data_IF_698670093757
#
_entry.id   IF_698670093757
#
_cell.length_a   1.000
_cell.length_b   1.000
_cell.length_c   1.000
_cell.angle_alpha   90.00
_cell.angle_beta   90.00
_cell.angle_gamma   90.00
#
_symmetry.space_group_name_H-M   'P 1'
#
loop_
_entity.id
_entity.type
_entity.pdbx_description
1 polymer ?
#
# COMPACT_ATOMS: atom_id res chain seq x y z
N UNK A 1 -32.75 -14.15 -45.65
CA UNK A 1 -31.83 -15.49 -46.62
C UNK A 1 -30.60 -15.59 -46.28
N UNK A 2 -29.86 -16.53 -46.18
CA UNK A 2 -29.14 -16.72 -45.48
C UNK A 2 -27.99 -15.98 -46.45
N UNK A 3 -26.40 -15.56 -45.19
CA UNK A 3 -24.92 -16.10 -46.07
C UNK A 3 -23.88 -16.26 -45.02
N UNK A 4 -23.21 -17.10 -45.23
CA UNK A 4 -22.45 -17.73 -44.60
C UNK A 4 -21.14 -17.50 -44.58
N UNK A 5 -20.01 -17.22 -43.56
CA UNK A 5 -18.86 -17.60 -43.72
C UNK A 5 -17.74 -18.48 -43.19
N UNK A 6 -17.25 -19.18 -43.51
CA UNK A 6 -16.59 -20.21 -43.38
C UNK A 6 -15.45 -19.78 -42.40
N UNK A 7 -15.06 -20.43 -41.32
CA UNK A 7 -13.49 -20.73 -40.51
C UNK A 7 -12.92 -20.81 -41.69
N UNK A 8 -11.11 -20.53 -41.41
CA UNK A 8 -9.73 -21.09 -41.98
C UNK A 8 -9.29 -21.53 -40.66
N UNK A 9 -9.06 -23.03 -40.12
CA UNK A 9 -8.03 -23.91 -39.11
C UNK A 9 -7.07 -23.86 -40.66
N UNK A 10 -5.55 -23.74 -39.70
CA UNK A 10 -4.55 -24.34 -40.41
C UNK A 10 -4.16 -24.83 -39.36
N UNK A 11 -3.84 -26.22 -39.36
CA UNK A 11 -2.81 -27.21 -38.52
C UNK A 11 -2.06 -28.18 -39.49
N UNK A 12 -0.89 -27.93 -39.19
CA UNK A 12 -0.26 -29.33 -39.46
C UNK A 12 1.50 -29.12 -39.43
N UNK A 13 1.74 -29.97 -38.54
CA UNK A 13 3.20 -31.20 -38.47
C UNK A 13 4.59 -31.07 -38.70
N UNK A 14 5.44 -30.47 -37.72
CA UNK A 14 6.05 -31.86 -37.44
C UNK A 14 7.16 -32.35 -38.11
N UNK A 15 8.51 -32.77 -37.71
CA UNK A 15 9.16 -34.23 -37.74
C UNK A 15 10.61 -33.45 -38.37
N UNK A 16 11.89 -33.53 -37.71
CA UNK A 16 12.40 -34.97 -36.83
C UNK A 16 13.86 -35.43 -37.27
N UNK A 17 15.08 -35.06 -36.04
CA UNK A 17 15.88 -36.25 -35.59
C UNK A 17 17.27 -36.15 -36.88
N UNK A 18 18.40 -36.38 -36.75
CA UNK A 18 18.73 -36.95 -35.54
C UNK A 18 20.94 -37.16 -35.81
N UNK A 19 21.47 -36.77 -34.59
CA UNK A 19 22.27 -37.79 -33.68
C UNK A 19 23.90 -37.53 -34.51
N UNK A 20 25.08 -37.36 -33.87
CA UNK A 20 26.23 -37.89 -33.88
C UNK A 20 27.22 -36.98 -33.23
N UNK A 21 28.54 -36.98 -32.66
CA UNK A 21 28.70 -38.17 -31.05
C UNK A 21 29.86 -38.01 -30.89
N UNK A 22 30.26 -38.24 -29.51
CA UNK A 22 31.33 -38.36 -28.71
C UNK A 22 32.71 -38.32 -28.97
N UNK A 23 33.68 -38.05 -28.22
CA UNK A 23 34.82 -38.62 -27.50
C UNK A 23 35.39 -37.52 -26.68
N UNK A 24 35.87 -37.52 -25.35
CA UNK A 24 36.66 -38.48 -24.43
C UNK A 24 37.93 -37.97 -23.96
N UNK A 25 38.47 -37.26 -23.41
CA UNK A 25 39.21 -37.77 -21.94
C UNK A 25 39.98 -36.87 -20.76
N UNK A 26 39.79 -37.60 -19.67
CA UNK A 26 40.52 -36.95 -18.48
C UNK A 26 40.85 -35.75 -18.39
N UNK A 27 40.85 -34.99 -17.37
CA UNK A 27 42.09 -34.60 -16.37
C UNK A 27 41.29 -34.16 -15.25
N UNK A 28 41.17 -35.24 -14.12
CA UNK A 28 41.07 -34.69 -12.09
C UNK A 28 42.39 -33.96 -11.46
N UNK A 29 41.87 -32.55 -11.59
CA UNK A 29 42.73 -32.14 -10.26
C UNK A 29 41.50 -30.96 -9.18
N UNK A 30 41.51 -30.98 -8.38
CA UNK A 30 40.99 -29.89 -7.28
C UNK A 30 41.43 -28.37 -7.26
N UNK A 31 40.41 -27.90 -7.45
CA UNK A 31 40.58 -26.74 -7.13
C UNK A 31 39.29 -25.59 -6.40
N UNK A 32 38.88 -26.10 -5.18
CA UNK A 32 37.37 -25.55 -4.50
C UNK A 32 37.51 -23.59 -4.21
N UNK A 33 36.96 -23.22 -5.28
CA UNK A 33 36.43 -21.75 -5.38
C UNK A 33 35.32 -21.58 -4.38
N UNK A 34 35.80 -20.77 -3.44
CA UNK A 34 34.62 -20.53 -2.79
C UNK A 34 33.73 -19.13 -2.65
N UNK A 35 32.79 -19.69 -3.73
CA UNK A 35 31.88 -18.44 -4.57
C UNK A 35 31.23 -18.26 -3.57
N UNK A 36 31.34 -17.52 -2.48
CA UNK A 36 30.34 -17.13 -1.73
C UNK A 36 29.61 -15.90 -2.53
N UNK A 37 28.18 -16.88 -2.76
CA UNK A 37 27.00 -15.42 -2.82
C UNK A 37 26.47 -14.67 -1.82
N UNK A 38 27.13 -13.46 -2.44
CA UNK A 38 26.74 -12.53 -1.42
C UNK A 38 24.80 -11.79 -1.16
N UNK A 39 24.34 -12.54 -0.46
CA UNK A 39 22.80 -12.59 -0.68
C UNK A 39 22.73 -10.90 -0.34
N UNK A 40 21.95 -10.45 -0.97
CA UNK A 40 20.87 -8.81 -0.80
C UNK A 40 20.80 -8.96 0.93
N UNK A 41 21.16 -7.70 1.20
CA UNK A 41 21.46 -6.83 2.59
C UNK A 41 20.35 -6.73 2.50
N UNK A 42 18.90 -7.41 3.59
CA UNK A 42 18.06 -6.53 4.00
C UNK A 42 18.42 -5.33 5.02
N UNK A 43 18.48 -4.27 4.29
CA UNK A 43 18.87 -3.09 5.00
C UNK A 43 17.80 -3.51 6.03
N UNK A 44 17.43 -3.40 7.20
CA UNK A 44 17.02 -3.25 8.60
C UNK A 44 16.50 -1.19 8.84
N UNK A 45 15.24 -1.34 8.61
CA UNK A 45 15.00 0.26 8.44
C UNK A 45 15.07 0.47 9.85
N UNK A 46 16.19 1.21 10.54
CA UNK A 46 16.00 2.20 11.74
C UNK A 46 15.46 3.08 11.81
N UNK A 47 14.12 3.05 12.39
CA UNK A 47 13.96 4.57 12.29
C UNK A 47 14.32 5.54 13.20
N UNK A 48 14.65 6.71 12.68
CA UNK A 48 15.50 7.73 14.03
C UNK A 48 14.75 8.06 15.06
N UNK A 49 15.37 8.30 16.40
CA UNK A 49 14.67 8.63 17.64
C UNK A 49 13.59 9.40 17.55
N UNK A 50 13.46 11.07 16.18
CA UNK A 50 13.03 11.85 15.94
C UNK A 50 11.49 11.44 15.42
N UNK A 51 11.79 10.49 14.28
CA UNK A 51 10.63 9.55 13.61
C UNK A 51 9.64 8.54 14.75
N UNK A 52 10.31 8.13 15.51
CA UNK A 52 9.72 7.61 16.66
C UNK A 52 9.21 8.23 17.61
N UNK A 53 9.40 9.12 17.90
CA UNK A 53 8.64 10.48 18.98
C UNK A 53 7.83 10.91 18.15
N UNK A 54 7.61 11.65 17.07
CA UNK A 54 7.01 12.36 16.17
C UNK A 54 5.47 11.03 15.81
N UNK A 55 5.79 9.92 15.13
CA UNK A 55 4.77 8.63 15.42
C UNK A 55 3.62 8.23 16.90
N UNK A 56 4.88 8.78 17.51
CA UNK A 56 3.96 8.27 19.18
C UNK A 56 3.27 9.33 19.67
N UNK A 57 3.31 11.16 18.95
CA UNK A 57 2.44 12.02 19.19
C UNK A 57 1.43 11.46 18.41
N UNK A 58 1.39 11.03 16.99
CA UNK A 58 0.48 11.21 16.05
C UNK A 58 -0.17 10.01 16.67
N UNK A 59 -0.03 9.16 17.27
CA UNK A 59 -0.63 7.55 17.50
C UNK A 59 -1.34 8.16 18.76
N UNK A 60 -1.23 9.27 19.67
CA UNK A 60 -2.08 9.56 20.99
C UNK A 60 -3.09 10.52 20.76
N UNK A 61 -2.77 10.98 19.58
CA UNK A 61 -3.52 12.31 19.22
C UNK A 61 -5.04 11.53 19.29
N UNK A 62 -6.11 12.56 20.17
CA UNK A 62 -7.57 11.71 20.32
C UNK A 62 -8.29 12.18 18.61
N UNK A 63 -9.03 11.10 18.87
CA UNK A 63 -10.30 11.96 18.00
C UNK A 63 -11.19 12.93 18.48
N UNK A 64 -11.33 13.28 17.33
CA UNK A 64 -12.85 14.31 18.36
C UNK A 64 -13.52 14.71 16.86
N UNK A 65 -14.53 14.41 16.64
CA UNK A 65 -15.50 14.43 15.74
C UNK A 65 -16.26 15.67 15.28
N UNK A 66 -16.09 16.72 16.17
CA UNK A 66 -16.30 17.45 15.75
C UNK A 66 -15.24 18.30 15.52
N UNK A 67 -14.11 18.29 15.65
CA UNK A 67 -12.74 19.21 15.02
C UNK A 67 -12.21 18.45 13.88
N UNK A 68 -12.43 17.22 13.60
CA UNK A 68 -12.01 16.36 12.52
C UNK A 68 -13.26 15.02 12.48
N UNK A 69 -14.29 16.12 11.18
CA UNK A 69 -15.49 15.53 10.48
C UNK A 69 -15.08 14.60 9.31
N UNK A 70 -14.20 14.85 8.97
CA UNK A 70 -13.54 13.47 7.62
C UNK A 70 -12.45 13.00 8.35
N UNK A 71 -12.55 12.24 9.50
CA UNK A 71 -11.44 11.72 10.04
C UNK A 71 -10.22 11.43 9.71
N UNK A 72 -9.66 13.30 9.29
CA UNK A 72 -8.33 13.45 9.11
C UNK A 72 -7.90 14.80 9.76
N UNK A 73 -6.52 15.22 9.98
CA UNK A 73 -5.95 16.53 9.80
C UNK A 73 -4.94 16.72 9.49
N UNK A 74 -4.68 18.18 9.06
CA UNK A 74 -3.22 18.32 8.61
C UNK A 74 -2.70 18.38 10.28
N UNK A 75 -0.98 17.71 9.65
CA UNK A 75 0.06 18.16 10.24
C UNK A 75 0.88 18.48 10.05
N UNK A 76 2.26 19.15 10.66
CA UNK A 76 3.34 20.02 10.71
C UNK A 76 3.16 20.91 9.80
N UNK A 77 1.94 22.38 10.19
CA UNK A 77 1.93 22.95 8.87
C UNK A 77 1.90 22.47 7.32
N UNK A 78 1.33 21.07 7.49
CA UNK A 78 0.71 20.67 6.15
C UNK A 78 2.39 20.24 5.25
N UNK A 79 3.42 20.55 5.77
CA UNK A 79 4.81 20.38 5.37
C UNK A 79 5.21 18.44 5.19
N UNK A 80 5.44 18.20 4.28
CA UNK A 80 5.64 16.62 4.67
C UNK A 80 7.61 16.34 4.79
N UNK A 81 7.47 15.51 5.44
CA UNK A 81 9.05 15.42 5.60
C UNK A 81 8.58 13.85 5.34
N UNK A 82 9.73 13.39 4.04
CA UNK A 82 9.54 11.76 4.05
C UNK A 82 10.89 11.14 4.90
N UNK A 83 10.28 9.69 5.30
CA UNK A 83 10.87 9.21 6.16
C UNK A 83 11.91 8.15 5.27
N UNK A 84 12.93 7.64 5.81
CA UNK A 84 13.77 6.40 5.47
C UNK A 84 14.06 7.16 4.08
N UNK A 85 14.65 5.62 3.06
CA UNK A 85 16.07 5.50 2.01
C UNK A 85 14.93 6.58 1.42
N UNK A 86 13.49 6.64 1.15
CA UNK A 86 11.98 7.78 0.49
C UNK A 86 12.88 8.93 0.33
N UNK A 87 13.51 9.65 1.54
CA UNK A 87 13.62 10.93 1.50
C UNK A 87 15.18 11.12 -0.02
N UNK A 88 15.96 10.53 -0.04
CA UNK A 88 16.32 10.59 -1.07
C UNK A 88 16.44 10.08 -2.45
N UNK A 89 15.25 9.30 -2.55
CA UNK A 89 14.32 9.01 -3.86
C UNK A 89 13.62 10.29 -4.11
N UNK A 90 12.87 10.75 -2.85
CA UNK A 90 12.21 12.36 -3.67
C UNK A 90 13.15 13.33 -3.94
N UNK A 91 14.20 13.38 -3.20
CA UNK A 91 15.57 14.44 -3.36
C UNK A 91 16.17 14.32 -4.70
N UNK A 92 16.43 12.91 -4.64
CA UNK A 92 16.95 12.52 -6.75
C UNK A 92 16.01 13.09 -7.67
N UNK A 93 14.64 12.47 -7.19
CA UNK A 93 13.98 12.60 -8.24
C UNK A 93 13.97 14.14 -8.83
N UNK A 94 13.24 15.25 -7.85
CA UNK A 94 12.85 16.51 -7.62
C UNK A 94 14.17 17.20 -8.85
N UNK A 95 15.58 16.64 -8.16
CA UNK A 95 17.04 17.33 -8.87
C UNK A 95 16.92 16.74 -10.42
N UNK A 96 16.50 15.49 -10.85
CA UNK A 96 16.19 14.78 -12.06
C UNK A 96 15.12 15.65 -12.80
N UNK A 97 14.23 16.01 -11.98
CA UNK A 97 12.84 16.23 -12.72
C UNK A 97 12.45 14.81 -13.35
N UNK A 98 12.22 14.36 -12.34
CA UNK A 98 11.81 12.83 -13.47
C UNK A 98 10.71 12.50 -13.22
N UNK A 99 9.89 11.45 -14.46
CA UNK A 99 8.26 11.34 -13.85
C UNK A 99 8.68 9.94 -13.99
N UNK A 100 9.31 9.41 -13.26
CA UNK A 100 9.14 7.79 -13.51
C UNK A 100 8.37 7.13 -12.57
N UNK A 101 7.89 6.54 -13.09
CA UNK A 101 6.61 5.81 -12.24
C UNK A 101 7.68 4.69 -10.95
N UNK A 102 7.73 4.53 -9.42
CA UNK A 102 7.86 3.77 -8.62
C UNK A 102 7.54 3.12 -7.57
N UNK A 103 7.37 2.46 -6.93
CA UNK A 103 6.67 1.95 -5.77
C UNK A 103 7.41 0.87 -5.00
N UNK A 104 7.53 1.14 -3.42
CA UNK A 104 8.15 0.40 -2.72
C UNK A 104 7.21 -0.07 -1.41
N UNK A 105 7.25 -1.35 -1.48
CA UNK A 105 6.45 -2.08 -0.49
C UNK A 105 7.20 -2.76 0.48
N UNK A 106 6.85 -1.89 2.05
CA UNK A 106 7.99 -2.73 3.18
C UNK A 106 6.92 -4.23 3.47
N UNK A 107 8.32 -4.91 3.52
CA UNK A 107 8.56 -6.61 4.44
C UNK A 107 6.67 -5.79 5.39
N UNK A 108 6.22 -7.29 5.69
CA UNK A 108 5.71 -7.31 6.89
C UNK A 108 6.49 -6.95 8.40
N UNK A 109 6.39 -6.56 9.29
CA UNK A 109 6.92 -6.65 10.30
C UNK A 109 6.82 -8.31 11.25
N UNK A 110 7.62 -8.11 12.73
CA UNK A 110 7.76 -9.71 12.71
C UNK A 110 6.32 -10.03 13.96
N UNK A 111 5.32 -8.57 14.01
CA UNK A 111 4.28 -9.12 14.41
C UNK A 111 3.34 -9.23 12.84
N UNK A 112 3.26 -9.38 11.64
CA UNK A 112 3.07 -9.68 10.31
C UNK A 112 2.00 -8.13 10.26
N UNK A 113 2.47 -7.49 10.38
CA UNK A 113 1.63 -5.85 10.57
C UNK A 113 2.26 -4.84 8.77
N UNK A 114 1.35 -4.38 8.74
CA UNK A 114 1.05 -3.83 7.20
C UNK A 114 2.31 -2.75 7.61
N UNK A 115 3.73 -2.39 6.86
CA UNK A 115 4.41 -1.48 6.83
C UNK A 115 4.34 -0.52 6.14
N UNK A 116 5.35 0.96 6.18
CA UNK A 116 5.35 2.07 4.88
C UNK A 116 5.23 1.29 3.78
N UNK A 117 4.35 2.20 2.50
CA UNK A 117 4.34 2.02 1.53
C UNK A 117 5.01 3.31 0.75
N UNK A 118 5.61 3.06 0.01
CA UNK A 118 6.14 5.01 -0.67
C UNK A 118 6.32 4.65 -2.59
N UNK A 119 6.02 5.66 -2.93
CA UNK A 119 5.78 6.00 -4.18
C UNK A 119 5.80 7.03 -4.71
N UNK A 120 6.07 6.68 -6.33
CA UNK A 120 6.13 8.05 -7.17
C UNK A 120 5.28 7.39 -7.99
N UNK A 121 4.35 8.53 -8.16
CA UNK A 121 3.13 8.27 -8.62
C UNK A 121 2.89 9.20 -10.18
N UNK A 122 2.71 9.08 -11.26
CA UNK A 122 3.20 9.48 -12.41
C UNK A 122 1.52 9.31 -13.32
N UNK A 123 1.32 10.28 -14.16
CA UNK A 123 -0.59 10.95 -14.65
C UNK A 123 -0.31 9.20 -15.31
N UNK A 124 0.72 8.47 -16.02
CA UNK A 124 0.42 7.15 -17.06
C UNK A 124 0.08 6.34 -15.71
N UNK A 125 0.71 6.11 -14.62
CA UNK A 125 0.48 4.92 -13.52
C UNK A 125 -0.72 5.38 -13.05
N UNK A 126 -1.32 6.44 -12.88
CA UNK A 126 -2.40 6.63 -11.91
C UNK A 126 -3.95 6.26 -13.08
N UNK A 127 -3.79 6.78 -14.10
CA UNK A 127 -4.80 6.75 -15.44
C UNK A 127 -4.81 4.99 -16.05
N UNK A 128 -3.54 4.47 -15.73
CA UNK A 128 -4.18 3.30 -16.22
C UNK A 128 -4.68 2.33 -15.19
N UNK A 129 -4.80 2.51 -14.22
CA UNK A 129 -5.70 2.39 -13.09
C UNK A 129 -7.15 2.99 -13.19
N UNK A 130 -7.55 3.78 -13.63
CA UNK A 130 -8.67 4.53 -13.51
C UNK A 130 -9.72 3.79 -13.82
N UNK A 131 -10.78 3.45 -13.08
CA UNK A 131 -11.96 2.21 -13.44
C UNK A 131 -12.46 2.72 -14.50
N UNK A 132 -12.50 3.70 -15.25
CA UNK A 132 -12.52 3.84 -16.86
C UNK A 132 -11.51 3.08 -17.54
N UNK A 133 -10.85 2.52 -16.87
CA UNK A 133 -9.81 2.05 -17.81
C UNK A 133 -9.53 1.06 -17.68
N UNK A 134 -9.53 0.35 -16.02
CA UNK A 134 -9.06 -1.38 -15.92
C UNK A 134 -10.05 -1.52 -14.42
N UNK A 135 -10.38 -2.83 -14.73
CA UNK A 135 -11.52 -3.20 -13.66
C UNK A 135 -10.52 -3.00 -12.45
N UNK A 136 -11.03 -2.73 -11.12
CA UNK A 136 -10.14 -3.55 -10.23
C UNK A 136 -9.77 -4.40 -9.76
N UNK A 137 -9.40 -5.27 -9.79
CA UNK A 137 -9.13 -6.86 -8.97
C UNK A 137 -9.80 -6.92 -8.03
N UNK A 138 -10.32 -8.14 -7.35
CA UNK A 138 -10.95 -8.34 -6.15
C UNK A 138 -9.18 -8.62 -4.97
N UNK A 139 -9.40 -8.57 -3.97
CA UNK A 139 -9.07 -8.72 -3.37
C UNK A 139 -8.23 -10.83 -3.08
N UNK A 140 -7.00 -11.08 -3.65
CA UNK A 140 -6.65 -12.69 -3.12
C UNK A 140 -7.31 -12.74 -2.14
N UNK A 141 -7.98 -14.18 -2.05
CA UNK A 141 -8.30 -15.25 -0.35
C UNK A 141 -7.34 -15.05 0.56
N UNK A 142 -5.40 -14.69 0.24
CA UNK A 142 -4.43 -14.69 0.66
C UNK A 142 -4.41 -13.72 1.25
N UNK A 143 -4.89 -12.32 0.93
CA UNK A 143 -4.98 -10.78 1.60
C UNK A 143 -5.73 -10.92 2.95
N UNK A 144 -5.00 -11.36 3.63
CA UNK A 144 -5.23 -11.10 5.45
C UNK A 144 -4.22 -10.18 5.81
N UNK A 145 -4.55 -9.29 7.18
CA UNK A 145 -4.51 -8.58 7.41
C UNK A 145 -4.41 -8.49 9.41
N UNK A 146 -3.15 -7.84 9.98
CA UNK A 146 -2.64 -8.62 10.94
C UNK A 146 -4.16 -7.61 11.87
N UNK A 147 -4.87 -8.28 13.42
CA UNK A 147 -6.37 -7.82 13.34
C UNK A 147 -7.36 -8.43 13.01
N UNK A 148 -7.51 -8.58 12.03
CA UNK A 148 -8.76 -9.31 11.21
C UNK A 148 -9.77 -10.01 11.87
N UNK A 149 -8.80 -11.10 12.43
CA UNK A 149 -9.43 -12.06 12.89
C UNK A 149 -9.09 -12.50 14.60
N UNK A 150 -10.19 -13.00 14.93
CA UNK A 150 -9.78 -12.96 16.96
C UNK A 150 -8.85 -14.07 17.11
N UNK A 151 -9.25 -15.11 16.12
CA UNK A 151 -8.24 -16.14 16.21
C UNK A 151 -6.68 -16.24 15.37
N UNK A 152 -6.49 -14.98 14.88
CA UNK A 152 -6.07 -14.59 13.91
C UNK A 152 -4.38 -15.48 14.39
N UNK A 153 -3.83 -16.49 13.82
CA UNK A 153 -2.00 -16.45 13.39
C UNK A 153 -1.17 -16.36 12.48
N UNK A 154 -0.31 -15.76 13.02
CA UNK A 154 0.64 -15.49 11.71
C UNK A 154 1.93 -15.92 11.07
N UNK A 155 2.12 -16.91 10.14
CA UNK A 155 3.03 -17.32 9.97
C UNK A 155 4.07 -16.40 8.97
N UNK A 156 5.41 -16.03 10.12
CA UNK A 156 6.31 -15.49 9.52
C UNK A 156 7.43 -15.99 8.41
N UNK A 157 7.59 -17.56 7.75
CA UNK A 157 7.68 -17.67 6.99
C UNK A 157 6.99 -17.62 5.32
N UNK A 158 5.82 -17.73 5.42
CA UNK A 158 4.66 -17.37 4.48
C UNK A 158 4.38 -16.32 4.42
N UNK A 159 4.90 -15.65 5.33
CA UNK A 159 3.94 -13.41 5.38
C UNK A 159 2.68 -13.62 5.49
N UNK A 160 1.87 -14.92 5.63
CA UNK A 160 0.34 -14.57 5.80
C UNK A 160 -0.11 -14.87 7.24
N UNK A 161 -1.12 -14.26 7.28
CA UNK A 161 -2.08 -14.69 8.22
C UNK A 161 -3.33 -15.65 8.02
N UNK A 162 -3.35 -16.95 9.22
CA UNK A 162 -4.20 -17.15 8.58
C UNK A 162 -5.65 -17.23 10.19
N UNK A 163 -6.77 -17.55 9.72
CA UNK A 163 -7.90 -17.38 10.53
C UNK A 163 -9.23 -17.53 10.24
N UNK A 164 -10.06 -17.60 10.59
CA UNK A 164 -12.00 -18.50 10.73
C UNK A 164 -12.61 -17.00 11.33
N UNK A 165 -12.34 -16.45 12.59
CA UNK A 165 -13.47 -15.89 13.49
C UNK A 165 -13.08 -14.47 13.01
N UNK A 166 -13.85 -14.03 12.44
CA UNK A 166 -13.95 -12.66 11.42
C UNK A 166 -13.63 -11.34 12.63
N UNK A 167 -13.19 -10.55 12.68
CA UNK A 167 -13.59 -9.46 13.86
C UNK A 167 -14.18 -8.49 13.14
N UNK A 168 -14.68 -8.65 12.16
CA UNK A 168 -15.63 -7.66 11.04
C UNK A 168 -17.13 -7.78 10.99
N UNK A 169 -17.56 -6.90 11.49
CA UNK A 169 -19.19 -7.23 11.46
C UNK A 169 -19.71 -5.90 11.07
N UNK A 170 -21.44 -5.88 10.85
CA UNK A 170 -22.17 -4.84 10.21
C UNK A 170 -22.54 -4.14 11.69
N UNK A 171 -21.90 -2.45 11.31
CA UNK A 171 -23.29 -1.70 12.60
C UNK A 171 -23.82 -0.92 12.24
N UNK A 172 -24.90 -0.21 13.18
CA UNK A 172 -25.56 0.94 13.25
C UNK A 172 -25.40 1.61 13.85
N UNK A 173 -24.84 2.67 13.30
CA UNK A 173 -24.49 3.90 13.94
C UNK A 173 -25.44 5.02 13.64
N UNK A 174 -24.94 6.16 14.25
CA UNK A 174 -25.95 7.76 13.60
C UNK A 174 -25.39 7.93 12.61
N UNK A 175 -26.17 7.93 11.37
CA UNK A 175 -25.93 8.32 9.61
C UNK A 175 -24.81 7.25 9.05
N UNK A 176 -24.76 5.68 9.70
CA UNK A 176 -24.01 5.06 9.36
C UNK A 176 -24.16 3.71 9.51
N UNK A 177 -24.95 2.56 7.88
CA UNK A 177 -25.14 1.16 8.36
C UNK A 177 -23.76 0.67 7.60
N UNK A 178 -23.02 -0.27 8.02
CA UNK A 178 -21.86 -1.21 6.82
C UNK A 178 -21.40 -2.21 7.71
N UNK A 179 -20.52 -2.85 7.07
CA UNK A 179 -19.08 -3.28 8.12
C UNK A 179 -18.46 -2.11 8.29
N UNK A 180 -17.79 -2.46 9.63
CA UNK A 180 -16.82 -1.71 10.33
C UNK A 180 -15.76 -1.32 9.73
N UNK A 181 -15.01 -2.60 9.22
CA UNK A 181 -13.39 -2.37 8.81
C UNK A 181 -13.91 -2.89 7.15
N UNK A 182 -12.77 -2.00 6.27
CA UNK A 182 -12.49 -1.96 5.53
C UNK A 182 -10.58 -2.69 5.13
N UNK A 183 -10.45 -3.63 4.22
CA UNK A 183 -8.90 -3.99 3.85
C UNK A 183 -8.91 -2.53 3.36
N UNK A 184 -8.20 -1.39 3.96
CA UNK A 184 -7.92 -0.06 3.70
C UNK A 184 -6.37 -0.15 3.01
N UNK A 185 -6.30 0.45 2.07
CA UNK A 185 -5.54 0.65 1.08
C UNK A 185 -3.93 1.71 1.89
N UNK A 186 -2.55 1.15 1.95
CA UNK A 186 -2.00 2.71 1.80
C UNK A 186 -1.93 3.36 0.16
N UNK A 187 -1.24 2.61 -0.34
CA UNK A 187 -1.43 3.32 -1.95
C UNK A 187 -2.22 2.84 -2.35
N UNK A 188 -4.06 3.38 -2.87
CA UNK A 188 -4.84 3.09 -3.43
C UNK A 188 -4.50 2.62 -5.24
N UNK A 189 -5.41 1.39 -4.97
CA UNK A 189 -5.54 0.88 -6.46
C UNK A 189 -5.50 1.93 -7.70
N UNK A 190 -6.50 2.75 -7.70
CA UNK A 190 -6.70 3.92 -8.61
C UNK A 190 -5.23 4.96 -9.23
N UNK A 191 -4.49 4.87 -7.90
CA UNK A 191 -3.09 5.30 -7.86
C UNK A 191 -1.68 4.11 -8.17
N UNK A 192 -2.27 3.28 -8.40
CA UNK A 192 -1.30 1.97 -8.86
C UNK A 192 -0.90 0.76 -7.89
N UNK A 193 -1.56 1.17 -6.44
CA UNK A 193 -1.03 0.26 -5.68
C UNK A 193 -1.63 -1.36 -5.75
N UNK A 194 -1.59 -2.31 -5.40
CA UNK A 194 -2.04 -3.83 -5.18
C UNK A 194 -3.07 -4.42 -3.85
N UNK A 195 -3.61 -5.41 -4.96
CA UNK A 195 -4.57 -5.86 -3.60
C UNK A 195 -3.75 -6.82 -2.32
N UNK A 196 -2.52 -6.83 -2.26
CA UNK A 196 -1.58 -7.54 -1.18
C UNK A 196 -1.44 -7.05 0.22
N UNK A 197 -1.40 -7.58 0.97
CA UNK A 197 -1.27 -7.85 2.48
C UNK A 197 -0.02 -6.99 2.62
N UNK A 198 0.43 -6.37 2.55
CA UNK A 198 2.02 -5.41 2.10
C UNK A 198 1.19 -4.41 2.16
N UNK A 199 -0.08 -3.94 1.42
CA UNK A 199 -0.51 -2.31 1.06
C UNK A 199 -1.88 -2.29 1.58
N UNK A 200 -2.47 -3.00 3.02
CA UNK A 200 -3.65 -2.61 3.22
C UNK A 200 -3.49 -2.89 4.87
N UNK A 201 -4.41 -2.19 5.50
CA UNK A 201 -4.15 -2.79 6.93
C UNK A 201 -5.90 -2.62 7.13
N UNK A 202 -5.76 -3.14 8.67
CA UNK A 202 -7.58 -3.02 9.08
C UNK A 202 -8.18 -1.85 9.43
N UNK A 203 -8.69 -1.11 8.37
CA UNK A 203 -8.73 0.76 8.59
C UNK A 203 -10.74 0.48 8.66
N UNK A 204 -11.14 1.30 9.49
CA UNK A 204 -12.17 1.83 9.67
C UNK A 204 -12.50 2.09 8.20
N UNK A 205 -13.92 2.18 8.07
CA UNK A 205 -14.93 2.71 6.98
C UNK A 205 -14.55 4.53 7.06
N UNK A 206 -14.58 4.66 8.04
CA UNK A 206 -14.25 6.59 8.19
C UNK A 206 -12.67 6.69 7.71
N UNK A 207 -11.79 5.58 8.67
CA UNK A 207 -10.20 5.77 8.11
C UNK A 207 -10.05 5.78 6.60
N UNK A 208 -10.85 4.74 5.91
CA UNK A 208 -10.92 4.55 4.44
C UNK A 208 -11.22 5.83 3.57
N UNK A 209 -12.60 6.42 3.69
CA UNK A 209 -13.14 7.32 3.13
C UNK A 209 -14.52 8.43 4.09
N UNK A 210 -13.63 8.87 4.92
CA UNK A 210 -14.52 9.40 5.89
C UNK A 210 -16.16 9.46 5.96
N UNK A 211 -16.83 10.41 5.88
CA UNK A 211 -17.90 10.29 5.70
C UNK A 211 -18.47 10.03 4.29
N UNK A 212 -17.93 9.60 3.03
CA UNK A 212 -17.68 9.23 1.61
C UNK A 212 -18.55 10.06 0.61
N UNK A 213 -18.53 11.80 1.34
CA UNK A 213 -18.79 12.66 0.63
C UNK A 213 -17.60 12.94 -0.51
N UNK A 214 -18.07 12.82 -1.97
CA UNK A 214 -17.16 12.56 -2.90
C UNK A 214 -16.76 14.59 -3.07
N UNK A 215 -17.60 15.27 -2.74
CA UNK A 215 -17.59 16.78 -2.64
C UNK A 215 -16.05 17.35 -1.13
N UNK A 216 -16.34 16.05 -0.56
CA UNK A 216 -15.65 16.90 0.50
C UNK A 216 -15.10 15.95 1.34
N UNK A 217 -13.66 14.59 0.36
CA UNK A 217 -13.65 13.38 0.68
C UNK A 217 -12.74 13.56 1.96
N UNK A 218 -13.08 12.82 2.79
CA UNK A 218 -12.35 12.34 4.15
C UNK A 218 -11.50 10.87 4.18
N UNK A 219 -10.84 10.63 5.31
CA UNK A 219 -10.10 9.37 5.58
C UNK A 219 -9.02 9.58 4.47
N UNK A 220 -8.36 8.38 4.23
CA UNK A 220 -7.12 8.10 3.01
C UNK A 220 -8.01 8.76 1.50
N UNK A 221 -9.48 8.47 1.52
CA UNK A 221 -9.94 9.28 0.13
C UNK A 221 -9.89 10.59 -0.06
N UNK A 222 -9.30 11.48 1.43
CA UNK A 222 -8.60 12.72 0.94
C UNK A 222 -7.81 13.03 0.49
N UNK A 223 -6.56 12.51 0.42
CA UNK A 223 -4.84 12.75 0.05
C UNK A 223 -5.26 11.77 -1.24
N UNK A 224 -5.99 10.69 -1.81
CA UNK A 224 -5.47 10.21 -2.66
C UNK A 224 -6.59 10.72 -3.99
N UNK A 225 -7.41 11.71 -3.84
CA UNK A 225 -8.66 11.98 -4.58
C UNK A 225 -7.85 13.57 -5.02
N UNK A 226 -6.74 14.46 -3.75
CA UNK A 226 -6.12 15.26 -4.10
C UNK A 226 -4.81 15.10 -5.28
N UNK A 227 -4.22 14.00 -5.08
CA UNK A 227 -3.06 13.64 -5.76
C UNK A 227 -3.92 13.13 -7.02
N UNK A 228 -4.94 12.37 -7.16
CA UNK A 228 -5.56 11.91 -8.97
C UNK A 228 -5.79 13.22 -9.26
N UNK A 229 -6.70 13.87 -8.95
CA UNK A 229 -6.69 15.87 -9.57
C UNK A 229 -5.64 16.53 -9.98
N UNK A 230 -4.52 16.32 -9.20
CA UNK A 230 -3.11 16.94 -9.10
C UNK A 230 -2.67 17.09 -10.67
N UNK A 231 -2.11 14.98 -11.04
CA UNK A 231 -2.32 14.54 -11.77
C UNK A 231 -2.95 14.34 -12.85
N UNK A 232 -4.20 14.56 -13.11
CA UNK A 232 -5.12 15.23 -14.36
C UNK A 232 -4.50 16.38 -14.59
N UNK A 233 -4.38 17.47 -13.82
CA UNK A 233 -4.10 18.91 -14.32
C UNK A 233 -2.87 18.45 -14.55
N UNK A 234 -2.06 17.75 -14.56
CA UNK A 234 -0.17 18.31 -14.71
C UNK A 234 0.15 16.97 -14.63
N UNK A 235 -0.24 16.37 -16.29
CA UNK A 235 0.05 15.35 -16.71
C UNK A 235 2.06 14.72 -16.92
N UNK A 236 2.39 16.01 -16.89
CA UNK A 236 4.23 15.98 -17.09
C UNK A 236 4.87 15.99 -15.44
N UNK A 237 4.06 15.87 -15.20
CA UNK A 237 4.47 15.97 -13.20
C UNK A 237 4.54 14.26 -12.60
N UNK A 238 5.04 14.27 -11.43
CA UNK A 238 4.71 13.09 -10.79
C UNK A 238 4.42 13.48 -9.02
N UNK A 239 4.30 12.72 -8.02
CA UNK A 239 3.88 12.63 -6.64
C UNK A 239 4.58 12.00 -6.21
N UNK A 240 5.73 12.19 -5.20
CA UNK A 240 5.70 11.47 -4.12
C UNK A 240 4.88 11.17 -3.23
N UNK A 241 4.52 9.83 -2.86
CA UNK A 241 3.55 9.67 -2.20
C UNK A 241 4.21 8.74 -0.83
N UNK A 242 3.77 8.67 0.54
CA UNK A 242 4.32 7.82 1.60
C UNK A 242 3.12 7.63 2.55
N UNK A 243 2.89 6.68 3.12
CA UNK A 243 2.15 6.09 4.17
C UNK A 243 2.62 5.70 4.81
N UNK A 244 3.09 5.38 6.27
CA UNK A 244 3.37 4.97 7.25
C UNK A 244 2.38 4.84 8.55
N UNK A 245 1.72 3.70 8.31
CA UNK A 245 0.71 2.74 9.63
C UNK A 245 1.54 2.93 11.16
N UNK A 246 0.54 3.82 11.85
CA UNK A 246 1.38 4.04 13.09
C UNK A 246 0.70 3.14 13.81
N UNK A 247 1.68 2.44 14.81
CA UNK A 247 1.26 1.16 16.10
C UNK A 247 1.78 1.68 17.40
N UNK A 248 0.97 1.66 18.42
CA UNK A 248 1.61 1.51 20.00
C UNK A 248 1.96 0.06 19.99
N UNK A 249 3.48 -0.06 20.32
CA UNK A 249 3.67 -1.23 21.28
C UNK A 249 3.55 -2.47 20.17
N UNK A 250 2.83 -3.84 20.84
CA UNK A 250 2.66 -4.80 19.94
C UNK A 250 0.65 -4.75 19.50
N UNK A 251 0.43 -3.74 19.50
CA UNK A 251 -1.04 -3.66 18.45
C UNK A 251 -1.10 -4.28 17.42
N UNK A 252 -1.89 -4.61 16.46
CA UNK A 252 -2.10 -5.30 15.77
C UNK A 252 -2.53 -4.58 14.93
N UNK A 253 -3.86 -3.47 15.21
CA UNK A 253 -4.20 -2.73 14.18
C UNK A 253 -3.42 -1.33 14.36
N UNK A 254 -3.46 -0.37 13.37
CA UNK A 254 -2.65 0.77 13.48
C UNK A 254 -3.65 1.67 14.14
N UNK A 255 -3.11 3.16 14.98
CA UNK A 255 -4.17 3.81 15.60
C UNK A 255 -4.24 5.04 14.77
N UNK A 256 -3.52 4.84 13.52
CA UNK A 256 -3.72 5.81 12.10
C UNK A 256 -2.78 5.68 11.11
N UNK A 257 -2.92 6.18 9.91
CA UNK A 257 -2.24 6.56 9.00
C UNK A 257 -1.79 7.62 8.42
N UNK A 258 0.00 7.90 8.55
CA UNK A 258 0.44 9.28 8.48
C UNK A 258 0.64 9.24 6.94
N UNK A 259 0.57 10.07 5.92
CA UNK A 259 -0.10 10.34 5.20
C UNK A 259 0.82 11.66 4.42
N UNK A 260 1.78 11.64 3.40
CA UNK A 260 2.86 12.44 2.91
C UNK A 260 2.84 12.67 1.39
N UNK A 261 2.49 13.38 1.22
CA UNK A 261 2.29 13.90 -0.54
C UNK A 261 3.19 15.19 -0.98
N UNK A 262 3.75 15.44 -2.18
CA UNK A 262 4.72 16.27 -2.78
C UNK A 262 4.65 15.86 -4.31
N UNK A 263 4.51 16.83 -4.62
CA UNK A 263 5.20 17.13 -6.22
C UNK A 263 6.25 16.81 -6.45
N UNK A 264 6.98 16.50 -7.45
CA UNK A 264 8.26 16.36 -7.90
C UNK A 264 8.60 17.89 -8.21
N UNK A 265 7.74 18.91 -9.58
CA UNK A 265 8.29 19.20 -10.19
C UNK A 265 8.00 20.92 -8.95
N UNK A 266 6.92 20.72 -8.51
CA UNK A 266 6.51 21.66 -8.09
C UNK A 266 5.70 21.38 -6.56
N UNK A 267 6.97 21.58 -5.82
CA UNK A 267 7.04 21.15 -4.25
C UNK A 267 6.68 21.73 -3.72
N UNK A 268 6.25 23.24 -3.95
CA UNK A 268 6.11 24.33 -3.38
C UNK A 268 4.19 24.58 -3.61
N UNK A 269 3.47 24.18 -4.52
CA UNK A 269 2.25 23.92 -4.69
C UNK A 269 1.19 23.06 -4.92
N UNK A 270 1.93 21.97 -4.74
CA UNK A 270 0.96 20.59 -4.34
C UNK A 270 2.23 19.87 -2.95
N UNK A 271 1.84 19.82 -1.76
CA UNK A 271 2.03 19.04 -0.06
C UNK A 271 1.07 19.24 0.50
N UNK A 272 1.32 17.67 0.99
CA UNK A 272 0.22 17.33 2.18
C UNK A 272 1.07 16.93 3.23
N UNK A 273 0.85 17.15 4.05
CA UNK A 273 0.87 16.37 5.09
C UNK A 273 -0.02 15.83 6.04
N UNK A 274 -0.92 14.97 6.19
CA UNK A 274 -1.82 14.70 6.40
C UNK A 274 -2.02 13.28 7.99
N UNK A 275 -2.56 13.60 8.79
CA UNK A 275 -2.71 12.39 9.75
C UNK A 275 -4.62 11.64 9.60
N UNK A 276 -4.55 10.36 9.29
CA UNK A 276 -5.50 10.07 8.91
C UNK A 276 -5.92 8.77 9.94
N UNK A 277 -7.39 8.76 11.08
CA UNK A 277 -7.49 8.37 12.37
C UNK A 277 -8.21 7.07 11.86
N UNK A 278 -7.80 6.07 12.24
CA UNK A 278 -8.46 4.87 12.44
C UNK A 278 -9.17 4.50 13.38
N UNK A 279 -10.25 5.53 13.44
CA UNK A 279 -10.97 5.34 14.33
C UNK A 279 -12.76 5.54 13.38
N UNK A 280 -13.95 5.24 13.95
CA UNK A 280 -15.15 4.82 13.76
C UNK A 280 -15.70 5.88 14.79
N UNK A 281 -16.54 7.10 14.60
CA UNK A 281 -17.15 7.70 16.01
C UNK A 281 -18.58 6.81 15.99
N UNK A 282 -18.39 7.09 17.27
CA UNK A 282 -19.52 5.64 18.49
C UNK A 282 -19.25 4.08 18.50
N UNK A 283 -17.80 4.04 18.06
CA UNK A 283 -16.88 2.76 18.34
C UNK A 283 -15.58 2.96 18.95
N UNK A 284 -15.73 1.79 19.58
CA UNK A 284 -14.34 1.82 20.65
C UNK A 284 -13.47 0.49 20.20
N UNK A 285 -12.12 0.79 19.44
CA UNK A 285 -11.98 -0.17 19.15
C UNK A 285 -10.52 -0.62 20.02
N UNK A 286 -10.51 -2.16 19.85
CA UNK A 286 -9.38 -2.61 20.82
C UNK A 286 -8.11 -3.04 19.36
N UNK A 287 -7.37 -1.98 19.61
CA UNK A 287 -6.37 -1.88 18.76
C UNK A 287 -5.24 -3.23 18.98
N UNK A 288 -5.27 -4.04 20.03
CA UNK A 288 -4.01 -5.13 20.31
C UNK A 288 -4.61 -6.47 19.46
N UNK A 289 -6.28 -6.66 19.00
CA UNK A 289 -6.33 -7.87 18.37
C UNK A 289 -7.73 -7.40 17.70
N UNK A 290 -7.94 -6.14 16.98
CA UNK A 290 -9.16 -5.57 15.83
C UNK A 290 -10.57 -5.98 16.82
N UNK A 291 -10.54 -6.58 18.18
CA UNK A 291 -11.93 -6.34 18.49
C UNK A 291 -12.45 -5.18 18.58
N UNK A 292 -14.16 -4.95 19.24
CA UNK A 292 -14.32 -4.03 19.22
C UNK A 292 -15.97 -3.38 19.82
N UNK A 293 -16.30 -2.79 20.24
CA UNK A 293 -17.46 -2.43 21.13
C UNK A 293 -18.45 -1.36 20.31
#
# INVERSE_FOLDING_TARGET
MKLTAKWLLALSTVLGISISGCSAVQGSNSGQSNTTKSAPSYAVSTSTTEDAQANSELANLPFDLAKYPQNYTTVNQNVPIFENGFKQTVAAAQKAKTTRAQTYFDSLDDLGRTQTVSAIITYGMMHSHASSVRKRPTFPKTTKVSGEYADGVYNKNLQQWFGRSNNNRMVQLNGYRGYLYNKSHLLAWSLGGNMQTHNVILGTRAQNVGTNDQRNPGGMAYTETLTRNYLSSHQDDAVAYQVIPVYVGQELVPRGTHVLVQSIDNPNKFHLNVWVFNTQAGITINYNNGSFQ
#
